data_IF_304126065022
#
_entry.id   IF_304126065022
#
_cell.length_a   1.000
_cell.length_b   1.000
_cell.length_c   1.000
_cell.angle_alpha   90.00
_cell.angle_beta   90.00
_cell.angle_gamma   90.00
#
_symmetry.space_group_name_H-M   'P 1'
#
loop_
_entity.id
_entity.type
_entity.pdbx_description
1 polymer ?
#
# COMPACT_ATOMS: atom_id res chain seq x y z
N UNK A 1 -23.75 -31.93 -13.33
CA UNK A 1 -22.65 -33.29 -12.36
C UNK A 1 -22.22 -32.66 -12.02
N UNK A 2 -22.11 -32.58 -10.51
CA UNK A 2 -20.62 -32.03 -9.56
C UNK A 2 -20.66 -33.22 -9.61
N UNK A 3 -18.68 -33.30 -9.88
CA UNK A 3 -17.55 -34.26 -9.68
C UNK A 3 -17.55 -35.11 -8.07
N UNK A 4 -18.17 -35.65 -7.99
CA UNK A 4 -18.18 -36.54 -6.55
C UNK A 4 -17.67 -36.52 -5.31
N UNK A 5 -16.30 -36.61 -5.88
CA UNK A 5 -14.85 -35.68 -4.55
C UNK A 5 -15.33 -34.38 -4.38
N UNK A 6 -15.92 -33.46 -4.93
CA UNK A 6 -15.97 -32.24 -4.77
C UNK A 6 -17.34 -31.55 -3.81
N UNK A 7 -18.63 -32.72 -4.52
CA UNK A 7 -19.37 -32.91 -3.44
C UNK A 7 -19.30 -33.20 -1.89
N UNK A 8 -18.36 -34.15 -1.78
CA UNK A 8 -17.93 -34.81 -1.06
C UNK A 8 -16.96 -34.24 0.66
N UNK A 9 -16.32 -33.30 -0.17
CA UNK A 9 -15.94 -32.01 0.68
C UNK A 9 -16.69 -30.70 0.74
N UNK A 10 -17.52 -30.64 0.37
CA UNK A 10 -18.88 -29.67 0.75
C UNK A 10 -19.63 -29.93 1.71
N UNK A 11 -19.68 -31.21 1.89
CA UNK A 11 -20.55 -31.71 3.54
C UNK A 11 -19.47 -32.11 4.62
N UNK A 12 -18.24 -32.08 4.63
CA UNK A 12 -17.27 -32.01 5.63
C UNK A 12 -17.51 -31.35 6.79
N UNK A 13 -18.09 -31.45 8.12
CA UNK A 13 -18.07 -31.07 9.46
C UNK A 13 -17.66 -31.49 10.10
N UNK A 14 -16.20 -30.74 11.02
CA UNK A 14 -16.62 -29.89 12.06
C UNK A 14 -16.67 -28.41 12.53
N UNK A 15 -15.71 -27.71 11.54
CA UNK A 15 -15.31 -26.81 11.03
C UNK A 15 -16.19 -25.02 11.51
N UNK A 16 -16.46 -24.51 12.71
CA UNK A 16 -16.62 -23.30 12.79
C UNK A 16 -16.30 -22.46 12.90
N UNK A 17 -15.67 -22.23 11.33
CA UNK A 17 -14.51 -21.07 11.07
C UNK A 17 -15.05 -19.48 11.76
N UNK A 18 -15.00 -18.83 12.20
CA UNK A 18 -15.62 -17.65 12.65
C UNK A 18 -14.22 -16.89 11.53
N UNK A 19 -14.83 -16.95 10.58
CA UNK A 19 -14.15 -15.93 9.11
C UNK A 19 -14.17 -14.33 9.94
N UNK A 20 -15.53 -13.76 10.44
CA UNK A 20 -15.67 -12.32 10.76
C UNK A 20 -14.34 -12.31 11.73
N UNK A 21 -14.11 -12.90 12.68
CA UNK A 21 -13.37 -12.86 13.68
C UNK A 21 -11.93 -12.38 12.92
N UNK A 22 -11.58 -13.28 11.82
CA UNK A 22 -10.44 -13.26 11.44
C UNK A 22 -10.12 -12.40 10.70
N UNK A 23 -11.59 -11.96 9.70
CA UNK A 23 -11.35 -10.47 9.39
C UNK A 23 -11.11 -9.65 10.04
N UNK A 24 -11.72 -9.29 10.87
CA UNK A 24 -11.17 -8.36 11.88
C UNK A 24 -10.01 -8.45 12.30
N UNK A 25 -9.63 -9.35 13.17
CA UNK A 25 -8.15 -9.75 13.69
C UNK A 25 -6.78 -8.94 12.91
N UNK A 26 -6.81 -9.54 11.98
CA UNK A 26 -5.64 -9.71 10.60
C UNK A 26 -5.44 -8.33 10.06
N UNK A 27 -4.03 -7.92 10.58
CA UNK A 27 -3.33 -6.95 9.04
C UNK A 27 -4.25 -5.62 9.53
N UNK A 28 -4.53 -4.92 10.12
CA UNK A 28 -5.48 -3.81 9.82
C UNK A 28 -4.28 -2.25 10.13
N UNK A 29 -3.55 -2.76 10.37
CA UNK A 29 -2.09 -1.45 10.63
C UNK A 29 -1.24 -1.45 9.47
N UNK A 30 -1.06 -2.81 9.48
CA UNK A 30 -0.24 -3.15 8.27
C UNK A 30 -1.09 -2.92 6.64
N UNK A 31 -2.52 -3.34 6.50
CA UNK A 31 -2.80 -2.63 5.41
C UNK A 31 -3.35 -1.47 5.21
N UNK A 32 -3.32 -0.55 6.19
CA UNK A 32 -3.07 0.79 6.38
C UNK A 32 -2.14 1.44 5.54
N UNK A 33 -0.75 1.12 6.65
CA UNK A 33 0.35 1.37 5.95
C UNK A 33 0.42 0.96 4.51
N UNK A 34 0.37 0.00 4.08
CA UNK A 34 0.63 -0.81 2.71
C UNK A 34 -0.33 -0.36 1.77
N UNK A 35 -1.62 0.49 1.87
CA UNK A 35 -2.43 1.02 0.79
C UNK A 35 -2.51 2.19 0.88
N UNK A 36 -1.99 3.34 2.33
CA UNK A 36 -2.01 4.48 2.37
C UNK A 36 -0.80 4.88 1.81
N UNK A 37 0.21 4.14 1.72
CA UNK A 37 1.75 4.96 1.05
C UNK A 37 1.09 5.32 -0.17
N UNK A 38 0.29 5.12 -1.16
CA UNK A 38 -0.32 5.06 -2.17
C UNK A 38 0.98 4.95 -3.82
N UNK A 39 1.66 4.20 -3.21
CA UNK A 39 2.63 3.38 -3.86
C UNK A 39 1.64 2.67 -4.94
N UNK A 40 2.43 2.28 -6.34
CA UNK A 40 1.46 1.81 -7.39
C UNK A 40 2.32 0.36 -7.36
N UNK A 41 1.61 -1.00 -7.25
CA UNK A 41 2.08 -2.20 -7.47
C UNK A 41 1.74 -2.75 -8.76
N UNK A 42 2.84 -3.01 -9.57
CA UNK A 42 2.55 -4.24 -10.72
C UNK A 42 1.76 -5.74 -10.31
N UNK A 43 1.76 -6.08 -8.96
CA UNK A 43 1.21 -7.57 -8.74
C UNK A 43 -0.07 -7.56 -7.69
N UNK A 44 0.02 -6.87 -6.68
CA UNK A 44 -1.10 -6.84 -5.79
C UNK A 44 -1.85 -5.32 -5.97
N UNK A 45 -1.82 -4.42 -6.73
CA UNK A 45 -2.66 -3.40 -7.05
C UNK A 45 -4.19 -3.42 -6.89
N UNK A 46 -4.52 -4.91 -7.99
CA UNK A 46 -5.86 -5.51 -8.18
C UNK A 46 -6.56 -6.91 -7.08
N UNK A 47 -5.57 -7.05 -6.34
CA UNK A 47 -5.84 -8.29 -5.42
C UNK A 47 -7.20 -7.54 -4.61
N UNK A 48 -8.19 -8.85 -4.03
CA UNK A 48 -8.63 -8.20 -3.13
C UNK A 48 -8.07 -8.91 -1.86
N UNK A 49 -7.73 -7.25 -0.71
CA UNK A 49 -7.28 -7.48 -0.04
C UNK A 49 -8.22 -7.34 1.50
N UNK A 50 -7.75 -8.41 2.41
CA UNK A 50 -8.52 -8.15 3.86
C UNK A 50 -8.70 -6.48 4.65
N UNK A 51 -9.82 -6.31 5.08
CA UNK A 51 -9.89 -5.07 5.47
C UNK A 51 -10.14 -4.12 4.49
N UNK A 52 -10.57 -3.91 3.18
CA UNK A 52 -11.48 -3.14 2.31
C UNK A 52 -12.10 -2.11 3.28
N UNK A 53 -12.67 -1.66 4.21
CA UNK A 53 -13.50 -0.91 4.97
C UNK A 53 -12.46 -0.31 5.37
N UNK A 54 -11.16 -0.10 5.65
CA UNK A 54 -10.05 0.65 6.27
C UNK A 54 -10.22 2.07 4.89
N UNK A 55 -10.43 1.92 3.79
CA UNK A 55 -10.57 2.48 2.83
C UNK A 55 -11.97 3.11 2.73
N UNK A 56 -12.77 2.47 3.55
CA UNK A 56 -14.20 3.07 2.95
C UNK A 56 -14.26 3.77 4.34
N UNK A 57 -13.64 3.70 5.46
CA UNK A 57 -14.08 4.54 6.64
C UNK A 57 -12.91 6.16 6.72
N UNK A 58 -11.94 6.12 5.35
CA UNK A 58 -11.15 7.41 5.08
C UNK A 58 -10.16 7.09 5.95
N UNK A 59 -9.38 6.05 6.45
CA UNK A 59 -8.45 6.06 7.85
C UNK A 59 -7.24 6.34 6.72
N UNK A 60 -7.33 6.46 5.79
CA UNK A 60 -6.07 6.51 4.55
C UNK A 60 -5.71 7.53 4.63
N UNK A 61 -6.33 8.85 4.96
CA UNK A 61 -6.57 9.85 4.70
C UNK A 61 -6.01 10.70 5.87
N UNK A 62 -6.03 9.82 7.47
CA UNK A 62 -5.92 10.46 8.56
C UNK A 62 -4.52 10.40 9.09
N UNK A 63 -4.08 11.74 9.41
CA UNK A 63 -2.69 11.97 9.33
C UNK A 63 -2.26 11.08 10.76
N UNK A 64 -1.07 10.61 10.88
CA UNK A 64 -0.26 9.73 12.07
C UNK A 64 0.64 10.83 12.78
N UNK A 65 0.63 10.77 14.04
CA UNK A 65 0.58 11.10 14.84
C UNK A 65 2.57 11.10 14.92
N UNK A 66 3.33 12.21 15.74
CA UNK A 66 5.02 11.77 16.01
C UNK A 66 5.48 12.22 15.04
N UNK A 67 5.51 12.71 13.65
CA UNK A 67 6.67 12.77 12.65
C UNK A 67 6.52 14.97 12.87
N UNK A 68 8.19 14.79 12.68
CA UNK A 68 8.00 16.32 12.98
C UNK A 68 8.49 16.48 11.58
N UNK A 69 9.03 17.69 11.15
CA UNK A 69 9.25 17.86 9.62
C UNK A 69 9.56 20.10 10.41
N UNK A 70 11.22 20.43 9.82
CA UNK A 70 11.90 20.96 10.63
C UNK A 70 12.66 21.42 8.63
N UNK A 71 12.22 22.53 7.92
CA UNK A 71 12.87 22.78 7.16
C UNK A 71 13.48 24.43 7.41
N UNK A 72 15.14 23.68 7.20
CA UNK A 72 16.61 24.22 7.89
C UNK A 72 16.52 25.58 7.41
N UNK A 73 16.46 25.45 5.80
CA UNK A 73 16.38 26.56 5.15
C UNK A 73 15.69 27.64 5.31
N UNK A 74 14.37 27.63 5.87
CA UNK A 74 13.86 29.21 6.19
C UNK A 74 12.88 28.83 7.43
N UNK A 75 13.58 27.79 8.57
CA UNK A 75 13.65 28.14 9.80
C UNK A 75 11.95 27.43 10.33
N UNK A 76 10.93 26.96 9.43
CA UNK A 76 10.04 26.20 10.14
C UNK A 76 9.52 25.29 10.53
N UNK A 77 9.07 25.21 11.53
CA UNK A 77 8.66 23.81 12.45
C UNK A 77 7.03 23.21 12.12
N UNK A 78 6.85 22.21 11.10
CA UNK A 78 5.36 21.49 11.16
C UNK A 78 5.69 20.35 11.61
N UNK A 79 4.18 20.01 12.43
CA UNK A 79 4.17 18.93 13.33
C UNK A 79 3.11 18.26 12.21
N UNK A 80 2.22 18.48 11.48
CA UNK A 80 1.73 17.86 10.67
C UNK A 80 2.04 17.47 9.85
N UNK A 81 2.44 16.26 8.91
CA UNK A 81 2.85 15.75 7.48
C UNK A 81 1.76 14.89 7.26
N UNK A 82 1.66 14.82 5.76
CA UNK A 82 0.56 14.30 4.98
C UNK A 82 0.80 12.75 5.36
N UNK A 83 -0.36 12.50 5.40
CA UNK A 83 -0.83 10.78 5.98
C UNK A 83 -0.39 9.52 4.57
N UNK A 84 -0.21 10.09 3.55
CA UNK A 84 0.74 9.18 2.59
C UNK A 84 2.09 8.94 2.75
N UNK A 85 2.51 10.28 3.21
CA UNK A 85 4.02 10.45 3.13
C UNK A 85 4.54 9.16 4.42
N UNK A 86 3.91 9.72 5.60
CA UNK A 86 4.10 9.35 7.14
C UNK A 86 4.09 7.66 6.82
N UNK A 87 3.12 7.17 5.81
CA UNK A 87 2.99 5.61 5.43
C UNK A 87 4.17 5.37 5.00
N UNK A 88 4.36 5.92 3.65
CA UNK A 88 5.90 5.66 2.79
C UNK A 88 6.88 5.62 3.52
N UNK A 89 7.02 6.36 4.11
CA UNK A 89 8.49 6.33 4.62
C UNK A 89 8.74 5.42 5.66
N UNK A 90 7.48 4.90 6.12
CA UNK A 90 7.92 3.64 7.75
C UNK A 90 7.90 2.55 6.59
N UNK A 91 7.33 2.53 5.68
CA UNK A 91 7.95 0.93 4.28
C UNK A 91 9.28 0.84 4.77
N UNK A 92 10.31 1.90 4.32
CA UNK A 92 11.77 2.01 4.87
C UNK A 92 12.59 1.49 5.65
N UNK A 93 13.44 0.22 5.50
CA UNK A 93 14.42 0.41 6.93
C UNK A 93 15.16 1.28 7.07
N UNK A 94 14.78 2.29 7.74
CA UNK A 94 15.81 3.27 8.10
C UNK A 94 16.70 2.80 8.81
N UNK A 95 17.75 2.77 8.29
CA UNK A 95 19.20 2.36 9.82
C UNK A 95 19.67 3.51 10.45
N UNK A 96 20.02 4.41 9.79
CA UNK A 96 20.88 5.39 10.38
C UNK A 96 19.87 6.97 9.84
N UNK A 97 20.51 8.13 10.55
CA UNK A 97 19.93 9.72 10.13
C UNK A 97 20.81 9.88 9.02
N UNK A 98 21.38 9.24 8.15
CA UNK A 98 21.99 9.90 6.67
C UNK A 98 21.09 9.72 6.02
N UNK A 99 19.99 9.17 5.68
CA UNK A 99 19.52 8.70 4.92
C UNK A 99 18.45 10.10 4.28
N UNK A 100 19.08 10.38 3.16
CA UNK A 100 18.35 11.13 2.28
C UNK A 100 17.63 10.81 1.37
N UNK A 101 16.34 12.05 0.96
CA UNK A 101 15.34 11.38 0.47
C UNK A 101 14.87 12.81 -0.90
N UNK A 102 15.62 12.60 -1.92
CA UNK A 102 15.56 13.81 -2.88
C UNK A 102 14.05 13.87 -3.95
N UNK A 103 13.29 15.06 -3.57
CA UNK A 103 12.17 15.16 -4.46
C UNK A 103 12.48 15.34 -5.93
N UNK A 104 12.00 14.29 -6.95
CA UNK A 104 12.13 14.80 -8.59
C UNK A 104 10.33 14.79 -8.98
N UNK A 105 10.43 15.98 -9.89
CA UNK A 105 9.11 15.98 -10.46
C UNK A 105 9.45 15.18 -11.91
N UNK A 106 9.50 14.17 -11.96
CA UNK A 106 9.18 13.23 -13.39
C UNK A 106 8.06 12.76 -14.10
N UNK A 107 8.06 12.59 -14.95
CA UNK A 107 6.71 11.65 -15.63
C UNK A 107 6.76 10.57 -15.41
N UNK A 108 6.94 9.83 -14.86
CA UNK A 108 6.97 8.36 -14.75
C UNK A 108 5.26 7.57 -14.83
N UNK A 109 4.73 7.39 -15.78
CA UNK A 109 3.66 6.12 -16.40
C UNK A 109 4.42 5.24 -15.75
N UNK A 110 3.75 4.57 -15.13
CA UNK A 110 4.00 3.01 -15.23
C UNK A 110 3.98 2.46 -16.44
N UNK A 111 4.79 1.59 -17.25
CA UNK A 111 4.46 1.16 -18.67
C UNK A 111 2.95 0.20 -18.44
N UNK A 112 2.24 0.46 -19.35
CA UNK A 112 1.00 -0.18 -19.61
C UNK A 112 0.88 -1.49 -19.42
N UNK A 113 1.86 -2.63 -20.09
CA UNK A 113 1.96 -3.55 -19.78
C UNK A 113 2.45 -4.36 -18.57
N UNK A 114 2.74 -3.41 -17.28
CA UNK A 114 2.81 -3.75 -16.00
C UNK A 114 1.71 -3.83 -15.05
N UNK A 115 0.22 -2.59 -15.37
CA UNK A 115 -0.83 -2.49 -15.32
C UNK A 115 -1.48 -3.46 -15.68
N UNK A 116 -1.48 -3.52 -17.11
CA UNK A 116 -2.09 -4.85 -17.82
C UNK A 116 -2.01 -6.17 -17.10
N UNK A 117 -0.94 -6.55 -16.01
CA UNK A 117 -0.05 -7.85 -15.55
C UNK A 117 -1.10 -7.76 -14.11
N UNK A 118 -1.24 -6.67 -13.19
CA UNK A 118 -1.58 -6.25 -12.33
C UNK A 118 -3.58 -6.87 -12.77
N UNK A 119 -3.86 -6.02 -13.55
CA UNK A 119 -5.42 -6.31 -13.86
C UNK A 119 -5.10 -8.12 -14.42
N UNK A 120 -4.68 -8.43 -14.84
CA UNK A 120 -5.04 -10.27 -15.36
C UNK A 120 -4.58 -11.12 -14.12
N UNK A 121 -3.95 -10.65 -13.41
CA UNK A 121 -3.83 -10.89 -11.99
C UNK A 121 -4.99 -11.26 -10.95
N UNK A 122 -5.62 -10.01 -11.42
CA UNK A 122 -6.67 -9.69 -9.89
C UNK A 122 -7.81 -10.45 -10.83
N UNK A 123 -8.31 -10.52 -11.83
CA UNK A 123 -9.22 -10.78 -12.92
C UNK A 123 -9.02 -12.37 -12.92
N UNK A 124 -7.95 -13.15 -12.89
CA UNK A 124 -8.15 -14.22 -12.69
C UNK A 124 -8.24 -14.86 -11.63
N UNK A 125 -7.47 -14.34 -10.32
CA UNK A 125 -8.27 -14.65 -9.06
C UNK A 125 -9.94 -14.58 -9.19
N UNK A 126 -10.41 -13.62 -9.48
CA UNK A 126 -11.64 -13.03 -9.11
C UNK A 126 -12.30 -14.43 -9.94
N UNK A 127 -11.63 -14.67 -11.41
CA UNK A 127 -12.47 -15.78 -11.97
C UNK A 127 -12.31 -17.22 -11.84
N UNK A 128 -10.84 -17.06 -11.18
CA UNK A 128 -11.07 -18.62 -10.43
C UNK A 128 -11.93 -18.87 -9.15
N UNK A 129 -12.38 -17.72 -8.48
CA UNK A 129 -13.21 -17.94 -7.55
C UNK A 129 -14.63 -18.24 -7.54
N UNK A 130 -15.33 -17.23 -8.80
CA UNK A 130 -16.13 -17.77 -9.72
C UNK A 130 -16.86 -18.52 -10.44
N UNK A 131 -15.56 -19.18 -11.08
CA UNK A 131 -15.52 -20.58 -11.32
C UNK A 131 -15.61 -21.80 -10.25
N UNK A 132 -14.97 -21.67 -9.65
CA UNK A 132 -15.07 -22.09 -8.38
C UNK A 132 -16.77 -22.49 -7.44
N UNK A 133 -16.77 -21.32 -7.46
CA UNK A 133 -18.66 -21.23 -6.90
C UNK A 133 -19.61 -21.61 -7.97
N UNK A 134 -19.67 -21.60 -8.92
CA UNK A 134 -20.56 -22.16 -10.55
C UNK A 134 -20.14 -23.38 -10.42
N UNK A 135 -19.36 -24.32 -10.22
CA UNK A 135 -19.14 -25.81 -10.22
C UNK A 135 -19.81 -26.39 -9.31
N UNK A 136 -19.97 -25.37 -7.81
CA UNK A 136 -20.60 -26.02 -6.91
C UNK A 136 -21.67 -25.63 -6.40
N UNK A 137 -22.18 -25.03 -7.86
CA UNK A 137 -23.95 -24.36 -7.98
C UNK A 137 -24.05 -23.78 -6.26
N UNK A 138 -23.33 -22.68 -5.69
CA UNK A 138 -23.82 -21.80 -4.35
C UNK A 138 -23.85 -20.55 -4.85
N UNK A 139 -24.92 -19.82 -5.04
CA UNK A 139 -25.71 -18.74 -5.11
C UNK A 139 -24.74 -17.90 -4.02
N UNK A 140 -24.86 -18.29 -3.34
CA UNK A 140 -24.07 -17.10 -1.91
C UNK A 140 -22.57 -17.24 -2.67
N UNK A 141 -21.93 -18.15 -2.72
CA UNK A 141 -20.35 -17.47 -3.40
C UNK A 141 -20.30 -17.25 -4.68
N UNK A 142 -21.44 -17.04 -5.29
CA UNK A 142 -21.62 -15.59 -6.28
C UNK A 142 -21.51 -14.67 -6.07
N UNK A 143 -22.84 -14.15 -5.51
CA UNK A 143 -22.77 -13.07 -4.35
C UNK A 143 -21.41 -12.62 -3.65
N UNK A 144 -20.69 -13.64 -3.33
CA UNK A 144 -19.99 -13.23 -2.42
C UNK A 144 -18.79 -13.17 -3.47
N UNK A 145 -18.41 -13.00 -4.33
CA UNK A 145 -17.32 -12.78 -5.73
C UNK A 145 -17.83 -11.39 -5.86
N UNK A 146 -19.30 -11.08 -6.19
CA UNK A 146 -19.42 -10.56 -7.18
C UNK A 146 -19.22 -8.71 -5.63
N UNK A 147 -19.49 -9.06 -4.47
CA UNK A 147 -18.96 -8.01 -3.48
C UNK A 147 -17.38 -7.68 -3.46
N UNK A 148 -16.89 -8.76 -3.93
CA UNK A 148 -15.44 -8.69 -3.65
C UNK A 148 -14.96 -7.74 -4.96
N UNK A 149 -15.74 -8.42 -6.08
CA UNK A 149 -15.17 -7.19 -7.37
C UNK A 149 -15.91 -5.86 -7.35
N UNK A 150 -16.63 -5.79 -6.74
CA UNK A 150 -17.38 -3.87 -6.13
C UNK A 150 -16.13 -3.68 -5.02
N UNK A 151 -15.82 -4.48 -3.98
CA UNK A 151 -14.60 -4.01 -3.70
C UNK A 151 -13.47 -3.04 -3.79
N UNK A 152 -13.00 -4.40 -5.03
CA UNK A 152 -11.80 -3.76 -5.50
C UNK A 152 -11.71 -2.45 -6.79
N UNK A 153 -12.97 -2.68 -7.19
CA UNK A 153 -13.15 -1.59 -8.49
C UNK A 153 -13.43 -0.05 -7.40
N UNK A 154 -13.96 -0.40 -6.40
CA UNK A 154 -13.97 1.42 -5.65
C UNK A 154 -12.67 1.46 -4.91
N UNK A 155 -12.12 0.63 -4.39
CA UNK A 155 -10.92 1.24 -3.69
C UNK A 155 -9.91 1.57 -5.05
N UNK A 156 -9.77 0.77 -6.16
CA UNK A 156 -9.18 1.40 -7.36
C UNK A 156 -9.75 3.11 -7.55
N UNK A 157 -10.21 3.19 -7.79
CA UNK A 157 -11.51 4.41 -8.02
C UNK A 157 -10.44 5.46 -6.92
N UNK A 158 -11.17 4.88 -5.58
CA UNK A 158 -10.42 5.82 -4.46
C UNK A 158 -8.73 6.20 -4.35
N UNK A 159 -8.03 5.18 -4.90
CA UNK A 159 -6.48 5.34 -4.73
C UNK A 159 -6.01 6.51 -6.20
N UNK A 160 -7.21 5.89 -6.99
CA UNK A 160 -6.91 6.92 -8.77
C UNK A 160 -7.09 8.23 -8.34
N UNK A 161 -7.81 8.75 -7.30
CA UNK A 161 -8.44 9.91 -7.12
C UNK A 161 -7.69 11.02 -6.07
N UNK A 162 -6.79 10.04 -4.77
CA UNK A 162 -6.06 10.74 -4.10
C UNK A 162 -4.54 10.61 -4.60
N UNK A 163 -4.21 9.47 -5.83
CA UNK A 163 -2.92 9.74 -6.46
C UNK A 163 -3.00 10.56 -7.86
N UNK A 164 -4.78 11.15 -8.83
CA UNK A 164 -4.89 12.17 -9.08
C UNK A 164 -4.42 13.49 -8.77
N UNK A 165 -4.73 13.56 -7.13
CA UNK A 165 -4.61 15.16 -6.71
C UNK A 165 -3.55 15.30 -6.44
N UNK A 166 -2.58 14.57 -6.25
CA UNK A 166 -1.19 14.81 -5.98
C UNK A 166 -0.55 15.12 -7.70
N UNK A 167 -0.85 14.52 -8.45
CA UNK A 167 -0.63 14.62 -9.64
C UNK A 167 -0.88 16.08 -10.36
N UNK A 168 -2.36 16.26 -10.29
CA UNK A 168 -2.81 17.60 -10.16
C UNK A 168 -2.08 19.03 -9.12
N UNK A 169 -2.03 18.67 -8.08
CA UNK A 169 -1.06 19.87 -7.02
C UNK A 169 0.19 19.80 -7.63
N UNK A 170 1.19 19.06 -8.07
CA UNK A 170 2.12 18.90 -9.06
C UNK A 170 2.35 19.81 -9.95
N UNK A 171 0.97 19.67 -10.84
CA UNK A 171 1.10 19.96 -12.33
C UNK A 171 0.77 22.18 -12.14
N UNK A 172 0.10 22.24 -11.15
CA UNK A 172 0.03 23.74 -10.81
C UNK A 172 1.42 24.19 -10.10
N UNK A 173 1.84 23.50 -9.50
CA UNK A 173 3.44 23.95 -9.20
C UNK A 173 4.68 23.71 -10.24
N UNK A 174 3.84 23.06 -11.65
CA UNK A 174 5.30 23.22 -12.32
C UNK A 174 6.20 24.31 -13.18
N UNK A 175 5.52 25.71 -13.46
CA UNK A 175 5.92 27.03 -13.66
C UNK A 175 6.62 27.63 -12.95
N UNK A 176 5.95 27.70 -11.55
CA UNK A 176 6.60 28.09 -10.26
C UNK A 176 7.37 27.17 -8.91
N UNK A 177 7.91 26.25 -9.68
CA UNK A 177 8.02 25.29 -7.96
C UNK A 177 8.60 25.77 -6.71
N UNK A 178 9.59 27.24 -6.82
CA UNK A 178 9.84 27.59 -5.71
C UNK A 178 11.92 27.11 -5.73
N UNK A 179 12.45 27.64 -4.62
CA UNK A 179 13.59 26.87 -4.41
C UNK A 179 13.64 26.00 -4.18
N UNK A 180 14.96 25.29 -4.11
CA UNK A 180 15.64 23.98 -3.48
C UNK A 180 15.87 24.17 -1.66
N UNK A 181 15.16 23.68 -0.88
CA UNK A 181 15.03 23.69 0.16
C UNK A 181 15.59 22.27 1.16
N UNK A 182 16.12 22.29 2.29
CA UNK A 182 16.71 21.49 2.60
C UNK A 182 15.93 21.08 4.05
N UNK A 183 15.01 20.09 4.19
CA UNK A 183 14.16 20.02 5.05
C UNK A 183 14.94 18.52 6.12
N UNK A 184 14.55 18.19 7.73
CA UNK A 184 14.84 17.41 8.12
C UNK A 184 13.99 17.13 9.33
N UNK A 185 13.82 15.97 8.90
CA UNK A 185 12.46 15.04 9.49
C UNK A 185 12.94 14.09 10.40
N UNK A 186 11.86 14.67 11.60
CA UNK A 186 11.74 13.26 13.29
C UNK A 186 10.83 12.01 13.13
N UNK A 187 11.27 11.12 13.12
CA UNK A 187 9.97 9.87 13.11
C UNK A 187 9.70 9.71 14.61
N UNK A 188 8.98 9.01 14.83
CA UNK A 188 8.21 8.70 16.01
C UNK A 188 9.64 7.71 16.69
N UNK A 189 10.19 6.52 16.22
CA UNK A 189 10.86 5.95 16.69
C UNK A 189 12.16 7.23 16.60
N UNK A 190 12.53 7.84 16.57
CA UNK A 190 13.62 8.79 17.02
C UNK A 190 14.61 8.73 15.98
N UNK A 191 14.29 8.19 14.59
CA UNK A 191 15.41 8.50 13.63
C UNK A 191 15.04 9.77 13.14
N UNK A 192 15.88 10.33 12.43
CA UNK A 192 15.48 11.16 11.22
C UNK A 192 16.27 11.10 9.88
N UNK A 193 15.67 11.73 9.15
CA UNK A 193 15.89 11.64 7.46
C UNK A 193 15.95 13.42 7.07
N UNK A 194 16.43 12.97 5.90
CA UNK A 194 16.75 14.44 5.20
C UNK A 194 16.25 14.71 3.97
N UNK A 195 15.28 15.55 3.66
CA UNK A 195 14.90 15.55 2.66
C UNK A 195 15.69 16.93 1.23
N UNK A 196 15.17 16.69 0.52
CA UNK A 196 15.80 18.06 -0.53
C UNK A 196 14.82 17.58 -1.74
N UNK A 197 14.32 19.01 -1.76
CA UNK A 197 13.38 19.40 -3.26
C UNK A 197 12.76 20.73 -2.98
N UNK A 198 12.04 21.09 -3.79
CA UNK A 198 11.38 22.49 -4.17
C UNK A 198 10.51 22.94 -3.40
N UNK A 199 10.41 23.75 -2.51
CA UNK A 199 9.72 24.30 -1.72
C UNK A 199 8.02 24.19 -1.69
N UNK A 200 7.74 24.56 -2.79
CA UNK A 200 6.28 24.45 -3.10
C UNK A 200 5.55 23.07 -2.92
N UNK A 201 6.53 22.38 -3.26
CA UNK A 201 6.18 20.62 -3.50
C UNK A 201 6.28 20.09 -2.11
N UNK A 202 7.26 20.41 -1.18
CA UNK A 202 7.58 19.82 0.00
C UNK A 202 6.32 20.35 0.97
N UNK A 203 5.87 21.71 0.95
CA UNK A 203 4.88 21.98 1.41
C UNK A 203 3.39 21.86 1.11
N UNK A 204 3.42 21.62 -0.33
CA UNK A 204 1.49 21.25 -1.04
C UNK A 204 1.32 19.92 -0.79
N UNK A 205 2.59 18.92 -1.08
CA UNK A 205 2.69 17.02 -0.86
C UNK A 205 2.85 16.72 0.50
N UNK A 206 3.86 17.42 1.31
CA UNK A 206 4.56 16.78 2.20
C UNK A 206 3.55 17.49 3.49
N UNK A 207 3.67 18.89 3.48
CA UNK A 207 2.63 19.14 4.59
C UNK A 207 1.43 19.47 4.30
N UNK A 208 0.86 19.46 3.60
CA UNK A 208 -0.80 19.42 2.91
C UNK A 208 -1.12 17.86 2.61
N UNK A 209 -2.76 17.35 3.24
CA UNK A 209 -3.59 16.67 2.80
C UNK A 209 -4.03 16.33 0.88
N UNK A 210 -3.57 15.04 0.76
CA UNK A 210 -4.08 15.05 -0.58
C UNK A 210 -5.95 14.99 -0.32
N UNK A 211 -6.38 15.76 -1.09
CA UNK A 211 -7.74 15.48 -0.95
C UNK A 211 -8.29 15.66 -2.23
N UNK A 212 -9.21 14.65 -2.62
CA UNK A 212 -10.07 14.17 -3.75
C UNK A 212 -10.30 15.89 -4.67
N UNK A 213 -10.28 15.63 -5.75
CA UNK A 213 -10.22 16.50 -6.68
C UNK A 213 -11.91 16.77 -7.02
N UNK A 214 -12.79 15.16 -6.65
CA UNK A 214 -14.41 15.33 -7.35
C UNK A 214 -15.02 14.71 -5.68
N UNK A 215 -15.24 15.25 -4.45
CA UNK A 215 -15.43 14.85 -3.33
C UNK A 215 -16.68 14.01 -3.46
N UNK A 216 -17.72 14.29 -3.83
CA UNK A 216 -19.23 13.33 -4.28
C UNK A 216 -18.90 12.04 -4.74
N UNK A 217 -17.97 11.49 -5.78
CA UNK A 217 -17.49 10.72 -6.51
C UNK A 217 -17.19 9.87 -5.35
N UNK A 218 -16.06 10.25 -4.95
CA UNK A 218 -14.99 9.94 -4.34
C UNK A 218 -16.24 9.39 -2.72
N UNK A 219 -17.04 10.26 -2.23
CA UNK A 219 -18.08 9.64 -0.95
C UNK A 219 -18.78 8.69 -1.63
N UNK A 220 -19.29 8.83 -2.85
CA UNK A 220 -20.09 7.72 -3.45
C UNK A 220 -19.38 5.67 -3.53
N UNK A 221 -18.11 6.25 -3.61
CA UNK A 221 -16.90 5.24 -4.03
C UNK A 221 -16.70 4.35 -2.28
N UNK A 222 -16.69 5.54 -1.52
CA UNK A 222 -16.79 5.14 -0.49
C UNK A 222 -18.01 4.44 0.21
N UNK A 223 -19.46 4.78 0.28
CA UNK A 223 -20.41 3.94 0.59
C UNK A 223 -20.32 2.89 -0.03
N UNK A 224 -20.27 2.91 -1.53
CA UNK A 224 -20.08 1.63 -2.50
C UNK A 224 -18.99 0.36 -1.63
N UNK A 225 -18.04 0.64 -1.38
CA UNK A 225 -16.82 0.14 -0.44
C UNK A 225 -17.60 -0.90 0.70
N UNK A 226 -18.39 0.28 1.24
CA UNK A 226 -18.80 -0.28 2.84
C UNK A 226 -19.79 -1.17 3.09
N UNK A 227 -20.72 -0.70 1.46
CA UNK A 227 -21.93 -1.41 1.30
C UNK A 227 -21.27 -3.05 0.94
N UNK A 228 -20.62 -3.00 0.10
CA UNK A 228 -19.39 -4.12 -0.41
C UNK A 228 -18.51 -4.99 0.63
N UNK A 229 -18.75 -4.31 1.36
CA UNK A 229 -17.72 -5.25 2.41
C UNK A 229 -18.55 -5.67 3.91
N UNK A 230 -19.87 -5.17 3.90
CA UNK A 230 -20.85 -5.65 4.43
C UNK A 230 -21.88 -6.60 3.90
N UNK A 231 -22.05 -6.85 2.18
CA UNK A 231 -22.26 -7.77 1.64
C UNK A 231 -21.44 -8.80 1.49
N UNK A 232 -20.05 -8.62 1.20
CA UNK A 232 -19.15 -9.71 1.37
C UNK A 232 -18.80 -10.80 2.59
N UNK A 233 -18.95 -9.92 3.79
CA UNK A 233 -19.03 -10.76 5.01
C UNK A 233 -20.16 -11.22 5.59
N UNK A 234 -21.26 -10.71 4.70
CA UNK A 234 -22.81 -12.15 5.07
C UNK A 234 -22.61 -12.95 4.00
N UNK A 235 -22.20 -12.72 2.69
CA UNK A 235 -22.38 -14.26 1.87
C UNK A 235 -21.02 -14.76 2.44
N UNK A 236 -20.14 -14.27 2.34
CA UNK A 236 -18.78 -15.65 3.18
C UNK A 236 -19.52 -16.26 4.51
N UNK A 237 -20.56 -15.55 5.29
CA UNK A 237 -20.96 -16.56 6.30
C UNK A 237 -21.82 -17.79 5.78
N UNK A 238 -22.80 -17.30 4.81
CA UNK A 238 -23.71 -18.29 3.71
C UNK A 238 -23.44 -19.27 2.92
N UNK A 239 -21.92 -19.03 2.29
CA UNK A 239 -21.36 -19.62 1.52
C UNK A 239 -20.91 -21.21 2.24
N UNK A 240 -20.98 -22.52 0.75
CA UNK A 240 -20.12 -23.28 1.68
C UNK A 240 -19.18 -23.57 1.61
N UNK A 241 -18.46 -24.18 2.98
CA UNK A 241 -17.46 -24.36 3.22
C UNK A 241 -16.03 -24.54 2.50
N UNK A 242 -15.96 -25.12 1.32
CA UNK A 242 -15.36 -25.35 0.40
C UNK A 242 -14.58 -23.72 -0.17
N UNK A 243 -16.12 -23.19 -0.36
CA UNK A 243 -15.84 -21.62 -0.80
C UNK A 243 -15.15 -20.68 -0.13
N UNK A 244 -15.79 -20.95 1.10
CA UNK A 244 -15.09 -20.33 2.27
C UNK A 244 -13.88 -20.34 2.53
N UNK A 245 -12.95 -21.50 2.95
CA UNK A 245 -12.16 -21.83 2.96
C UNK A 245 -11.19 -21.26 2.35
N UNK A 246 -11.46 -21.43 0.33
CA UNK A 246 -10.78 -20.78 -0.43
C UNK A 246 -10.08 -19.78 -0.75
N UNK A 247 -11.79 -18.85 -0.27
CA UNK A 247 -11.71 -17.37 0.03
C UNK A 247 -10.53 -16.57 1.33
N UNK A 248 -11.25 -17.28 1.76
CA UNK A 248 -10.30 -16.97 3.55
C UNK A 248 -8.70 -17.18 3.43
N UNK A 249 -7.85 -18.56 2.22
CA UNK A 249 -6.69 -18.57 1.92
C UNK A 249 -6.30 -17.50 1.18
N UNK A 250 -6.80 -17.07 0.07
CA UNK A 250 -6.79 -15.95 -0.96
C UNK A 250 -6.92 -14.98 -0.74
N UNK A 251 -7.55 -14.65 -0.08
CA UNK A 251 -7.70 -12.96 0.96
C UNK A 251 -6.00 -12.76 2.04
N UNK A 252 -5.99 -14.38 3.14
CA UNK A 252 -4.35 -14.27 3.57
C UNK A 252 -3.09 -13.68 3.23
N UNK A 253 -3.37 -14.86 1.58
CA UNK A 253 -2.43 -14.59 0.88
C UNK A 253 -2.12 -13.10 -0.18
N UNK A 254 -3.49 -12.31 -0.37
CA UNK A 254 -3.08 -11.59 -1.41
C UNK A 254 -2.58 -10.10 0.09
N UNK A 255 -3.11 -10.25 1.08
CA UNK A 255 -2.66 -9.41 2.26
C UNK A 255 -1.71 -9.80 2.50
N UNK A 256 -0.59 -10.48 2.98
CA UNK A 256 0.43 -10.90 3.11
C UNK A 256 1.51 -10.00 1.92
N UNK A 257 1.22 -10.50 0.42
CA UNK A 257 2.02 -10.21 -0.29
C UNK A 257 1.49 -8.79 -0.74
N UNK A 258 0.30 -7.55 -0.06
CA UNK A 258 0.11 -6.64 0.12
C UNK A 258 1.53 -5.88 0.95
N UNK A 259 0.94 -6.38 2.18
CA UNK A 259 2.07 -6.04 3.16
C UNK A 259 3.52 -6.08 2.98
N UNK A 260 3.84 -7.24 2.09
CA UNK A 260 5.37 -7.33 1.99
C UNK A 260 5.58 -6.01 0.36
N UNK A 261 4.43 -5.99 0.54
CA UNK A 261 4.76 -4.60 -1.09
C UNK A 261 5.78 -5.47 -2.03
N UNK A 262 5.00 -6.62 -2.55
CA UNK A 262 5.70 -7.37 -4.13
C UNK A 262 5.10 -6.85 -4.68
N UNK A 263 6.12 -5.79 -6.12
CA UNK A 263 6.04 -5.47 -7.31
C UNK A 263 5.47 -4.11 -6.74
N UNK A 264 5.80 -3.54 -6.02
CA UNK A 264 5.95 -1.92 -5.85
C UNK A 264 6.81 -0.85 -6.18
N UNK A 265 6.52 -0.13 -6.24
CA UNK A 265 7.21 1.18 -7.68
C UNK A 265 7.47 2.20 -6.28
N UNK A 266 8.41 2.27 -5.29
CA UNK A 266 8.41 2.81 -4.06
C UNK A 266 9.19 4.43 -4.54
N UNK A 267 9.44 4.25 -5.59
CA UNK A 267 10.22 5.78 -5.95
C UNK A 267 9.10 6.24 -6.64
N UNK A 268 7.84 5.62 -6.85
CA UNK A 268 7.34 7.08 -7.58
C UNK A 268 5.78 6.49 -6.95
N UNK A 269 5.34 8.32 -6.85
CA UNK A 269 3.55 8.27 -6.32
C UNK A 269 3.29 8.66 -7.31
N UNK A 270 2.04 8.52 -7.63
CA UNK A 270 1.29 9.28 -8.65
C UNK A 270 1.83 8.54 -9.82
N UNK A 271 2.05 9.82 -10.87
CA UNK A 271 2.21 9.52 -12.38
C UNK A 271 3.63 11.01 -12.36
N UNK A 272 3.34 11.72 -11.61
CA UNK A 272 4.73 12.85 -11.40
C UNK A 272 5.83 13.15 -10.36
N UNK A 273 5.33 12.48 -9.47
CA UNK A 273 6.31 12.39 -7.71
C UNK A 273 6.87 10.90 -8.09
N UNK A 274 8.42 11.79 -7.97
CA UNK A 274 9.71 10.63 -7.53
C UNK A 274 10.19 11.20 -6.34
N UNK A 275 10.45 9.85 -5.65
CA UNK A 275 10.95 10.03 -4.55
C UNK A 275 12.53 9.15 -4.74
N UNK A 276 13.68 9.75 -4.41
CA UNK A 276 14.78 8.88 -5.01
C UNK A 276 15.42 9.18 -3.18
N UNK A 277 15.57 7.42 -2.97
CA UNK A 277 16.46 7.39 -1.33
C UNK A 277 17.97 6.84 -1.19
N UNK A 278 18.44 7.83 -1.51
CA UNK A 278 19.90 7.27 -1.02
C UNK A 278 20.17 7.37 0.29
N UNK A 279 20.06 5.57 0.58
CA UNK A 279 20.42 5.08 2.09
C UNK A 279 21.58 5.64 2.75
N UNK A 280 22.41 5.89 2.19
CA UNK A 280 24.04 6.47 2.19
C UNK A 280 24.68 4.58 1.69
N UNK A 281 25.82 5.13 2.06
CA UNK A 281 26.72 4.04 1.21
C UNK A 281 27.01 2.94 1.93
N UNK A 282 26.53 1.54 1.89
CA UNK A 282 25.82 0.15 2.36
C UNK A 282 27.77 -0.35 2.03
N UNK A 283 27.61 0.22 0.68
CA UNK A 283 29.06 -0.38 0.50
C UNK A 283 30.36 -0.01 0.83
N UNK A 284 30.47 1.25 1.26
CA UNK A 284 31.61 1.57 1.83
C UNK A 284 32.06 1.10 3.30
N UNK A 285 30.96 1.02 4.09
CA UNK A 285 30.81 0.49 5.12
C UNK A 285 31.01 -0.79 5.56
N UNK A 286 30.76 -1.60 4.46
CA UNK A 286 31.15 -3.29 4.03
C UNK A 286 32.50 -3.20 3.64
N UNK A 287 32.80 -2.42 2.90
CA UNK A 287 34.29 -2.66 2.25
C UNK A 287 35.51 -1.86 3.80
N UNK A 288 34.68 -0.74 4.26
CA UNK A 288 35.82 -0.23 5.58
C UNK A 288 35.58 -1.32 6.77
N UNK A 289 34.40 -2.64 7.07
CA UNK A 289 33.86 -3.51 7.72
C UNK A 289 35.33 -4.75 7.26
N UNK A 290 35.05 -4.52 6.21
CA UNK A 290 35.76 -5.95 5.35
C UNK A 290 37.67 -5.45 5.64
N UNK A 291 37.99 -4.04 5.19
CA UNK A 291 39.46 -3.41 5.56
C UNK A 291 39.73 -3.39 6.68
N UNK A 292 38.60 -3.16 7.95
CA UNK A 292 39.30 -3.37 9.16
C UNK A 292 39.42 -4.66 9.65
N UNK A 293 38.54 -5.65 9.41
CA UNK A 293 38.33 -7.16 9.67
C UNK A 293 39.66 -7.79 8.97
N UNK A 294 40.25 -7.45 8.12
CA UNK A 294 41.43 -7.61 7.19
C UNK A 294 42.49 -7.26 7.94
N UNK A 295 42.52 -6.25 8.30
CA UNK A 295 43.36 -5.34 9.13
C UNK A 295 43.75 -6.13 10.15
N UNK A 296 42.51 -6.07 11.38
CA UNK A 296 43.05 -6.25 12.89
C UNK A 296 42.84 -8.24 12.63
N UNK A 297 43.03 -9.01 11.31
CA UNK A 297 43.46 -10.66 11.29
C UNK A 297 44.79 -10.42 11.32
N UNK A 298 45.70 -9.30 10.85
CA UNK A 298 47.05 -9.41 9.49
C UNK A 298 48.83 -9.65 11.37
N UNK A 299 48.37 -9.25 12.29
CA UNK A 299 49.61 -9.17 13.12
C UNK A 299 49.51 -10.64 14.25
N UNK A 300 48.37 -11.49 13.78
CA UNK A 300 48.71 -12.71 14.94
C UNK A 300 49.32 -14.22 14.59
N UNK A 301 49.70 -13.92 12.88
CA UNK A 301 50.57 -14.96 12.07
C UNK A 301 51.67 -14.50 11.71
N UNK A 302 52.53 -14.03 12.21
CA UNK A 302 54.28 -13.62 12.06
C UNK A 302 55.02 -14.19 13.32
N UNK A 303 54.97 -15.87 14.18
CA UNK A 303 56.21 -16.26 14.48
C UNK A 303 55.86 -17.59 13.62
#
# INVERSE_FOLDING_TARGET
>A
MIPAKIASLSEWGPFQLDALGLLTIFGAKEMNTAVGNLVQSSVTEWLHILRSYTVANDDIIKPEPGYVLYNITDGIMATDVSAWFTRWISTFPLTHTATTIRLKVKNQQLPIVRRAISITIGLSVIGFLLSMAIVTADAWGIAKVASMAVSVISRQFIMACLRSSIDHTIQSLKDDPGQDVKVFMTLPDGKAVTILGPRMIVVTCLLTEAQPIHPQTYYVMRIASWAAFGAHAITLGMSDLFNKILTVVILLLATYLTATHVGGYREAIGTRLCLDVDMGDIAAFLIVFFIFYQCSLYPLYRK
#
